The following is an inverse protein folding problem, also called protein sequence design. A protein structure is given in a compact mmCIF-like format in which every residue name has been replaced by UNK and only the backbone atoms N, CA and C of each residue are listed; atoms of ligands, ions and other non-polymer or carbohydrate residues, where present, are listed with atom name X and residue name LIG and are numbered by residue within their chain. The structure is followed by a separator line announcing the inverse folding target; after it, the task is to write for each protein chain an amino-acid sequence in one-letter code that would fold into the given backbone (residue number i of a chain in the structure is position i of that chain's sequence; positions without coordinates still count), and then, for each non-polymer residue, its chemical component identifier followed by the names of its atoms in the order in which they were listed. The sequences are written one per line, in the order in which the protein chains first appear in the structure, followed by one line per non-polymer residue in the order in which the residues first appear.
data_IF_498400565827
#
_entry.id   IF_498400565827
#
_cell.length_a   1.000
_cell.length_b   1.000
_cell.length_c   1.000
_cell.angle_alpha   90.00
_cell.angle_beta   90.00
_cell.angle_gamma   90.00
#
_symmetry.space_group_name_H-M   'P 1'
#
loop_
_entity.id
_entity.type
_entity.pdbx_description
1 polymer ?
#
# COMPACT_ATOMS: atom_id res chain seq x y z
N UNK A 1 -0.42 36.39 -6.14
CA UNK A 1 -0.06 35.10 -5.48
C UNK A 1 -0.81 33.97 -5.52
N UNK A 2 -1.83 33.76 -5.51
CA UNK A 2 -2.52 32.71 -5.68
C UNK A 2 -2.48 31.81 -7.03
N UNK A 3 -1.52 32.38 -8.34
CA UNK A 3 -1.75 31.54 -9.39
C UNK A 3 -0.22 30.45 -8.87
N UNK A 4 0.69 30.56 -8.19
CA UNK A 4 1.54 29.59 -8.39
C UNK A 4 1.62 28.91 -7.52
N UNK A 5 0.29 28.42 -6.38
CA UNK A 5 -0.08 27.28 -5.49
C UNK A 5 -0.97 26.52 -6.04
N UNK A 6 -1.85 27.26 -7.06
CA UNK A 6 -2.61 26.66 -8.08
C UNK A 6 -1.90 25.06 -9.07
N UNK A 7 -0.83 26.12 -9.49
CA UNK A 7 -0.35 24.80 -10.11
C UNK A 7 0.51 24.30 -9.49
N UNK A 8 1.20 24.27 -8.20
CA UNK A 8 1.83 22.82 -7.11
C UNK A 8 0.75 22.03 -6.75
N UNK A 9 -1.09 22.41 -6.53
CA UNK A 9 -1.85 21.37 -6.36
C UNK A 9 -2.06 20.58 -7.74
N UNK A 10 -2.26 21.19 -8.73
CA UNK A 10 -2.68 20.70 -9.94
C UNK A 10 -1.39 19.30 -10.11
N UNK A 11 -0.25 19.61 -10.14
CA UNK A 11 0.92 18.47 -10.07
C UNK A 11 1.05 17.68 -9.24
N UNK A 12 0.64 17.84 -7.59
CA UNK A 12 0.71 16.66 -7.18
C UNK A 12 -0.95 15.94 -7.45
N UNK A 13 -2.04 16.48 -7.93
CA UNK A 13 -3.15 16.14 -8.04
C UNK A 13 -2.84 14.70 -9.37
N UNK A 14 -1.84 14.89 -10.23
CA UNK A 14 -1.71 14.38 -11.70
C UNK A 14 -0.74 13.48 -10.78
N UNK A 15 0.07 13.62 -9.72
CA UNK A 15 0.90 12.77 -8.98
C UNK A 15 0.66 11.96 -8.73
N UNK A 16 -0.32 11.89 -8.01
CA UNK A 16 -1.32 10.69 -7.24
C UNK A 16 -2.10 10.34 -8.17
N UNK A 17 -2.67 10.07 -9.76
CA UNK A 17 -3.50 8.96 -10.32
C UNK A 17 -2.55 8.27 -11.10
N UNK A 18 -1.34 7.91 -10.81
CA UNK A 18 -0.05 6.92 -11.03
C UNK A 18 -0.27 5.91 -10.00
N UNK A 19 -0.18 6.27 -8.86
CA UNK A 19 -0.63 5.04 -7.98
C UNK A 19 -2.59 4.21 -7.53
N UNK A 20 -3.25 5.35 -8.00
CA UNK A 20 -4.66 4.93 -8.29
C UNK A 20 -5.05 3.90 -9.52
N UNK A 21 -4.16 4.54 -10.69
CA UNK A 21 -4.33 3.51 -11.31
C UNK A 21 -4.43 2.01 -11.02
N UNK A 22 -3.67 1.83 -10.07
CA UNK A 22 -2.85 0.36 -9.83
C UNK A 22 -4.39 -0.24 -8.52
N UNK A 23 -4.94 0.73 -8.45
CA UNK A 23 -6.16 -0.16 -7.82
C UNK A 23 -7.38 -0.94 -8.20
N UNK A 24 -7.60 -0.75 -9.22
CA UNK A 24 -8.82 -1.32 -10.09
C UNK A 24 -8.28 -3.50 -10.50
N UNK A 25 -6.95 -2.80 -10.71
CA UNK A 25 -6.39 -4.41 -11.29
C UNK A 25 -6.58 -4.92 -10.14
N UNK A 26 -5.79 -4.39 -8.74
CA UNK A 26 -5.65 -5.36 -8.09
C UNK A 26 -6.78 -5.69 -6.55
N UNK A 27 -8.32 -4.98 -7.27
CA UNK A 27 -9.34 -4.94 -6.63
C UNK A 27 -10.19 -6.08 -7.29
N UNK A 28 -9.71 -5.82 -9.00
CA UNK A 28 -10.14 -6.88 -9.17
C UNK A 28 -9.69 -8.69 -9.25
N UNK A 29 -8.18 -8.77 -8.91
CA UNK A 29 -7.66 -9.99 -8.78
C UNK A 29 -7.83 -10.35 -7.29
N UNK A 30 -8.39 -9.34 -6.38
CA UNK A 30 -8.71 -9.77 -4.74
C UNK A 30 -9.93 -10.49 -4.86
N UNK A 31 -11.04 -9.38 -5.83
CA UNK A 31 -12.48 -10.02 -5.77
C UNK A 31 -12.68 -11.29 -6.79
N UNK A 32 -12.24 -11.53 -7.74
CA UNK A 32 -11.76 -12.85 -8.51
C UNK A 32 -11.51 -14.03 -7.38
N UNK A 33 -10.36 -13.69 -6.80
CA UNK A 33 -9.62 -14.81 -5.85
C UNK A 33 -10.60 -14.81 -4.99
N UNK A 34 -11.40 -14.37 -4.08
CA UNK A 34 -12.69 -14.49 -3.22
C UNK A 34 -13.63 -14.80 -3.99
N UNK A 35 -14.21 -14.54 -4.86
CA UNK A 35 -15.58 -15.30 -5.32
C UNK A 35 -15.43 -16.54 -5.94
N UNK A 36 -14.49 -16.98 -6.18
CA UNK A 36 -13.73 -18.63 -6.58
C UNK A 36 -13.75 -19.29 -5.67
N UNK A 37 -13.91 -18.84 -4.61
CA UNK A 37 -13.56 -19.48 -3.19
C UNK A 37 -14.66 -19.81 -2.56
N UNK A 38 -15.50 -18.80 -2.74
CA UNK A 38 -16.99 -18.90 -2.24
C UNK A 38 -17.63 -19.97 -1.96
N UNK A 39 -17.98 -20.60 -0.57
CA UNK A 39 -19.02 -22.28 -0.86
C UNK A 39 -20.38 -22.09 -1.58
N UNK A 40 -21.16 -21.08 -1.78
CA UNK A 40 -22.14 -21.25 -2.38
C UNK A 40 -22.09 -20.68 -3.93
N UNK A 41 -20.46 -20.74 -3.91
CA UNK A 41 -20.43 -21.08 -5.86
C UNK A 41 -19.66 -22.30 -6.10
N UNK A 42 -18.86 -23.06 -5.10
CA UNK A 42 -18.46 -24.36 -5.37
C UNK A 42 -19.38 -25.29 -5.19
N UNK A 43 -20.63 -25.19 -4.56
CA UNK A 43 -22.04 -25.78 -4.60
C UNK A 43 -22.43 -25.87 -5.24
N UNK A 44 -22.19 -24.75 -6.66
CA UNK A 44 -22.94 -24.80 -7.93
C UNK A 44 -22.13 -25.13 -9.00
N UNK A 45 -20.78 -25.10 -8.65
CA UNK A 45 -19.66 -25.59 -9.87
C UNK A 45 -18.99 -26.56 -8.93
N UNK A 46 -18.88 -27.90 -9.53
CA UNK A 46 -18.58 -29.01 -8.50
C UNK A 46 -16.83 -28.93 -9.45
N UNK A 47 -16.74 -28.26 -10.33
CA UNK A 47 -15.76 -28.02 -11.20
C UNK A 47 -14.77 -27.09 -10.27
N UNK A 48 -15.37 -26.48 -9.61
CA UNK A 48 -14.25 -25.42 -8.65
C UNK A 48 -13.48 -25.81 -7.60
N UNK A 49 -13.92 -27.14 -7.17
CA UNK A 49 -13.73 -28.32 -6.05
C UNK A 49 -11.79 -28.43 -6.15
N UNK A 50 -11.43 -28.61 -7.43
CA UNK A 50 -10.15 -29.10 -8.30
C UNK A 50 -8.81 -28.18 -7.64
N UNK A 51 -7.81 -28.99 -7.15
CA UNK A 51 -7.22 -28.48 -5.92
C UNK A 51 -6.62 -26.75 -6.68
N UNK A 52 -6.14 -27.53 -8.02
CA UNK A 52 -5.62 -26.46 -9.02
C UNK A 52 -6.32 -25.15 -8.81
N UNK A 53 -7.70 -24.93 -8.94
CA UNK A 53 -8.10 -23.76 -9.39
C UNK A 53 -8.47 -23.02 -7.69
N UNK A 54 -8.72 -23.90 -6.91
CA UNK A 54 -8.77 -23.51 -5.34
C UNK A 54 -7.44 -22.85 -5.03
N UNK A 55 -5.88 -23.44 -5.37
CA UNK A 55 -4.57 -23.04 -5.71
C UNK A 55 -4.47 -22.01 -6.30
N UNK A 56 -5.33 -21.38 -7.51
CA UNK A 56 -5.16 -20.36 -8.40
C UNK A 56 -5.69 -19.36 -7.70
N UNK A 57 -7.01 -19.44 -6.97
CA UNK A 57 -7.80 -18.59 -6.54
C UNK A 57 -7.23 -17.82 -5.45
N UNK A 58 -6.38 -18.70 -4.16
CA UNK A 58 -5.78 -18.00 -3.19
C UNK A 58 -4.49 -17.37 -3.70
N UNK A 59 -3.96 -17.95 -5.04
CA UNK A 59 -2.67 -16.95 -5.51
C UNK A 59 -2.91 -15.77 -6.01
N UNK A 60 -4.24 -15.80 -6.51
CA UNK A 60 -5.18 -14.78 -7.47
C UNK A 60 -5.24 -13.16 -6.19
N UNK A 61 -5.98 -13.85 -4.96
CA UNK A 61 -6.68 -13.60 -3.71
C UNK A 61 -5.08 -12.60 -3.10
N UNK A 62 -4.20 -13.03 -3.02
CA UNK A 62 -3.18 -12.62 -2.08
C UNK A 62 -2.27 -12.02 -2.94
N UNK A 63 -2.13 -12.09 -4.39
CA UNK A 63 -1.52 -11.44 -5.30
C UNK A 63 -2.32 -9.72 -5.38
N UNK A 64 -3.41 -9.97 -5.02
CA UNK A 64 -4.59 -8.41 -5.03
C UNK A 64 -4.33 -7.87 -3.56
N UNK A 65 -4.17 -8.63 -2.36
CA UNK A 65 -4.10 -7.82 -0.94
C UNK A 65 -2.75 -7.59 -1.07
N UNK A 66 -1.72 -7.90 -1.13
CA UNK A 66 -0.53 -6.99 -0.98
C UNK A 66 -0.60 -5.90 -1.69
N UNK A 67 -1.01 -5.60 -2.44
CA UNK A 67 -0.87 -4.13 -3.53
C UNK A 67 -1.67 -3.43 -2.32
N UNK A 68 -2.98 -3.98 -1.56
CA UNK A 68 -3.66 -3.09 -0.53
C UNK A 68 -3.20 -2.88 0.36
N UNK A 69 -1.91 -4.22 1.07
CA UNK A 69 -1.07 -4.25 2.25
C UNK A 69 0.19 -2.65 2.14
N UNK A 70 0.29 -2.83 0.90
CA UNK A 70 1.79 -1.58 0.73
C UNK A 70 0.91 -0.37 0.06
N UNK A 71 -0.19 -0.30 0.27
CA UNK A 71 -0.52 1.03 -0.74
C UNK A 71 0.19 2.29 0.31
N UNK A 72 0.61 2.33 1.11
CA UNK A 72 1.37 3.73 1.79
C UNK A 72 2.54 3.68 0.76
N UNK A 73 3.59 2.87 0.18
CA UNK A 73 4.76 2.65 -0.08
C UNK A 73 4.64 2.97 -1.72
N UNK A 74 3.29 2.11 -2.29
CA UNK A 74 2.74 2.75 -3.82
C UNK A 74 2.85 4.48 -4.14
N UNK A 75 1.71 4.70 -2.71
CA UNK A 75 1.79 6.14 -2.78
C UNK A 75 2.90 6.47 -2.61
N UNK A 76 3.89 6.54 -1.52
CA UNK A 76 4.85 7.36 -1.36
C UNK A 76 5.99 7.20 -2.88
N UNK A 77 6.01 6.21 -3.26
CA UNK A 77 7.35 6.14 -4.68
C UNK A 77 6.09 6.57 -5.55
N UNK A 78 5.01 6.72 -5.69
CA UNK A 78 4.48 7.33 -7.14
C UNK A 78 4.27 9.15 -7.06
N UNK A 79 3.77 9.30 -5.64
CA UNK A 79 3.80 10.85 -4.93
C UNK A 79 5.20 11.58 -5.93
N UNK A 80 6.18 10.83 -5.16
CA UNK A 80 7.43 11.65 -5.50
C UNK A 80 8.02 11.56 -6.82
N UNK A 81 7.41 10.00 -7.62
CA UNK A 81 7.81 10.33 -9.39
C UNK A 81 6.87 11.38 -9.72
N UNK A 82 6.30 11.62 -9.12
CA UNK A 82 4.56 12.14 -10.16
C UNK A 82 4.81 13.47 -9.74
N UNK A 83 5.58 14.15 -9.06
CA UNK A 83 6.07 15.55 -8.22
C UNK A 83 7.66 15.65 -9.14
N UNK A 84 8.37 14.92 -9.64
CA UNK A 84 10.00 15.09 -9.83
C UNK A 84 9.88 15.20 -11.84
N UNK A 85 8.57 14.85 -12.42
CA UNK A 85 8.01 15.09 -13.65
C UNK A 85 8.86 13.30 -14.56
N UNK A 86 8.44 11.96 -13.47
CA UNK A 86 9.21 11.34 -13.99
C UNK A 86 10.93 10.24 -13.46
N UNK A 87 11.59 11.64 -12.72
CA UNK A 87 12.75 11.42 -12.36
C UNK A 87 12.23 9.95 -11.38
N UNK A 88 13.26 8.79 -11.39
CA UNK A 88 13.46 7.71 -10.85
C UNK A 88 14.39 7.95 -9.68
N UNK A 89 15.20 8.75 -9.79
CA UNK A 89 16.04 9.31 -8.23
C UNK A 89 15.02 9.45 -7.16
N UNK A 90 13.83 10.09 -7.90
CA UNK A 90 13.20 10.78 -6.51
C UNK A 90 12.20 9.64 -5.63
N UNK A 91 12.08 8.25 -6.37
CA UNK A 91 11.37 7.30 -6.53
C UNK A 91 12.32 6.07 -5.26
N UNK A 92 12.98 6.42 -6.07
CA UNK A 92 14.33 5.50 -4.88
C UNK A 92 14.59 6.24 -3.39
N UNK A 93 14.58 7.74 -3.81
CA UNK A 93 14.80 8.31 -2.10
C UNK A 93 13.78 8.05 -1.34
N UNK A 94 12.26 8.44 -1.72
CA UNK A 94 11.03 8.13 -1.57
C UNK A 94 11.11 6.81 -0.83
N UNK A 95 11.79 5.66 -1.54
CA UNK A 95 11.27 4.09 -0.87
C UNK A 95 12.60 4.13 0.38
N UNK A 96 13.74 4.73 0.10
CA UNK A 96 14.61 4.78 1.44
C UNK A 96 13.85 5.78 2.49
N UNK A 97 13.29 6.93 2.25
CA UNK A 97 12.63 7.61 3.31
C UNK A 97 11.47 7.13 3.71
N UNK A 98 10.68 5.85 3.67
CA UNK A 98 9.52 5.30 3.76
C UNK A 98 10.24 4.41 4.85
N UNK A 99 11.26 3.89 4.61
CA UNK A 99 11.99 2.89 4.81
C UNK A 99 12.56 3.28 6.74
N UNK A 100 13.42 4.50 6.83
CA UNK A 100 13.38 5.49 7.15
C UNK A 100 12.46 5.72 8.44
N UNK A 101 11.52 5.76 8.09
CA UNK A 101 10.42 6.13 8.47
C UNK A 101 9.51 5.15 9.29
N UNK A 102 9.24 4.21 8.54
CA UNK A 102 9.04 2.43 9.24
C UNK A 102 10.06 2.00 10.52
N UNK A 103 11.69 2.49 10.22
CA UNK A 103 12.94 2.13 11.34
C UNK A 103 11.80 2.87 12.52
N UNK A 104 12.41 4.20 12.07
CA UNK A 104 12.29 5.47 13.45
C UNK A 104 10.97 4.85 14.26
N UNK A 105 9.92 4.73 13.83
CA UNK A 105 8.48 4.71 14.63
C UNK A 105 8.82 3.28 15.17
N UNK A 106 9.14 2.40 14.58
CA UNK A 106 9.41 0.99 15.31
C UNK A 106 10.43 1.08 16.94
N UNK A 107 11.51 1.86 17.05
CA UNK A 107 12.40 2.28 17.83
C UNK A 107 11.44 3.21 18.48
N UNK A 108 11.13 4.30 18.20
CA UNK A 108 10.26 4.94 19.36
C UNK A 108 9.08 4.26 19.76
N UNK A 109 8.46 3.81 19.26
CA UNK A 109 7.25 2.85 19.48
C UNK A 109 7.55 1.76 20.85
N UNK A 110 8.84 1.44 20.96
CA UNK A 110 9.28 0.15 21.63
C UNK A 110 8.92 -1.00 21.04
N UNK A 111 8.31 -1.71 19.44
CA UNK A 111 7.39 -2.63 19.04
C UNK A 111 8.94 -3.24 18.66
N UNK A 112 9.52 -4.40 20.12
CA UNK A 112 10.02 -5.43 20.13
C UNK A 112 9.26 -6.91 18.70
N UNK A 113 10.38 -7.21 18.07
CA UNK A 113 9.86 -8.26 17.21
C UNK A 113 8.84 -9.35 17.50
N UNK A 114 9.31 -9.68 19.07
CA UNK A 114 8.26 -10.64 19.87
C UNK A 114 6.68 -10.23 19.87
N UNK A 115 6.66 -9.15 20.26
CA UNK A 115 5.12 -8.67 20.12
C UNK A 115 4.12 -9.01 19.16
N UNK A 116 4.59 -8.97 17.80
CA UNK A 116 3.63 -9.20 16.59
C UNK A 116 3.14 -10.23 16.41
N UNK A 117 3.51 -11.02 17.34
CA UNK A 117 2.31 -12.24 17.18
C UNK A 117 1.21 -11.95 18.28
N UNK A 118 1.10 -11.71 18.97
CA UNK A 118 0.00 -10.92 19.88
C UNK A 118 -0.77 -9.74 20.10
N UNK A 119 -0.32 -8.59 19.61
CA UNK A 119 -1.39 -7.76 19.28
C UNK A 119 -2.09 -7.35 17.88
N UNK A 120 -3.68 -7.22 17.78
CA UNK A 120 -4.09 -6.94 17.26
C UNK A 120 -3.55 -5.19 16.45
N UNK A 121 -3.04 -4.94 15.40
CA UNK A 121 -2.42 -4.07 15.11
C UNK A 121 -0.82 -3.42 14.89
N UNK A 122 0.01 -5.16 14.85
CA UNK A 122 1.42 -4.92 14.44
C UNK A 122 1.52 -5.75 13.22
N UNK A 123 2.02 -5.29 12.19
CA UNK A 123 2.42 -6.19 11.29
C UNK A 123 4.09 -5.67 10.27
N UNK A 124 4.79 -6.80 9.83
CA UNK A 124 6.01 -6.87 9.43
C UNK A 124 5.37 -5.94 8.04
N UNK A 125 6.32 -4.84 7.69
CA UNK A 125 6.06 -4.20 6.55
C UNK A 125 7.49 -4.14 5.90
N UNK A 126 7.55 -5.20 5.00
CA UNK A 126 9.04 -5.51 4.53
C UNK A 126 10.05 -5.72 5.84
N UNK A 127 9.61 -6.39 6.58
CA UNK A 127 10.75 -7.11 7.59
C UNK A 127 10.66 -6.12 8.73
N UNK A 128 10.17 -4.90 9.42
CA UNK A 128 9.96 -4.68 9.70
C UNK A 128 9.18 -4.53 11.03
N UNK A 129 9.11 -4.54 11.80
CA UNK A 129 7.92 -4.93 13.13
C UNK A 129 7.63 -3.54 13.12
N UNK A 130 6.54 -3.20 12.83
CA UNK A 130 5.41 -1.60 12.87
C UNK A 130 4.23 -1.41 13.27
N UNK A 131 3.47 -0.59 13.46
CA UNK A 131 1.76 -0.65 14.30
C UNK A 131 1.24 -1.12 12.57
N UNK A 132 0.11 -2.14 12.26
CA UNK A 132 -0.41 -2.17 11.27
C UNK A 132 -1.78 -1.41 11.65
N UNK A 133 -1.99 -0.22 10.85
CA UNK A 133 -3.36 0.59 10.88
C UNK A 133 -3.65 0.47 9.66
N UNK A 134 -3.76 -0.24 9.12
CA UNK A 134 -4.42 -0.62 7.58
C UNK A 134 -4.17 0.66 7.01
N UNK A 135 -4.47 0.31 5.66
CA UNK A 135 -4.67 1.50 4.06
C UNK A 135 -4.70 2.94 4.19
N UNK A 136 -5.80 3.00 5.46
CA UNK A 136 -6.39 4.52 5.67
C UNK A 136 -5.36 5.13 6.72
N UNK A 137 -4.59 4.40 7.42
CA UNK A 137 -3.49 5.11 8.24
C UNK A 137 -2.54 5.31 7.83
N UNK A 138 -1.94 4.55 6.69
CA UNK A 138 -0.90 4.67 5.72
C UNK A 138 -0.91 5.89 5.05
N UNK A 139 -2.58 5.72 4.14
CA UNK A 139 -2.14 6.92 3.35
C UNK A 139 -2.05 8.72 4.14
N UNK A 140 -2.81 8.02 5.46
CA UNK A 140 -2.75 9.38 5.97
C UNK A 140 -1.38 9.88 6.70
N UNK A 141 -0.62 9.56 7.19
CA UNK A 141 0.53 9.25 7.51
C UNK A 141 1.27 9.64 6.26
N UNK A 142 1.63 8.95 5.15
CA UNK A 142 2.25 9.77 3.91
C UNK A 142 2.00 11.10 4.04
N UNK A 143 0.91 11.40 3.53
CA UNK A 143 0.65 12.97 3.38
C UNK A 143 0.68 13.55 4.52
N UNK A 144 0.58 13.46 6.01
CA UNK A 144 0.63 13.91 7.02
C UNK A 144 2.37 14.42 7.48
N UNK A 145 3.33 13.29 6.85
CA UNK A 145 4.84 13.96 6.93
C UNK A 145 5.60 14.72 5.89
N UNK A 146 4.45 14.69 4.75
CA UNK A 146 5.23 15.68 3.53
C UNK A 146 4.99 17.30 3.81
N UNK A 147 3.74 17.71 4.44
CA UNK A 147 3.25 18.57 4.87
C UNK A 147 4.68 19.30 5.92
N UNK A 148 4.93 18.30 7.16
CA UNK A 148 6.56 18.66 8.37
C UNK A 148 7.56 18.76 7.22
N UNK A 149 7.55 18.52 6.13
CA UNK A 149 9.38 19.08 5.39
C UNK A 149 9.12 20.14 4.71
N UNK A 150 7.89 20.57 4.38
CA UNK A 150 7.79 22.52 3.91
C UNK A 150 8.07 23.43 5.22
N UNK A 151 8.61 22.71 6.28
CA UNK A 151 8.81 23.91 7.05
C UNK A 151 9.88 24.01 7.50
N UNK A 152 11.17 22.99 7.02
CA UNK A 152 12.34 23.48 6.87
C UNK A 152 13.08 23.45 5.49
#
# INVERSE_FOLDING_TARGET
MFKNSFGVLQRVGKALMLPVALLPAAGILLAFGNALQNPDMVARIPALEADWIVLLASIMESAGDIVFANLALLFAVGVAIGLSNGDGVAGLAALIGYLIINVTMSVMGGIEADMVNSAEGTAFVLGIPTSNRGVRGDYCRSTRRLYVQEIL
#
